data_IF_571197344691
#
_entry.id   IF_571197344691
#
_cell.length_a   1.000
_cell.length_b   1.000
_cell.length_c   1.000
_cell.angle_alpha   90.00
_cell.angle_beta   90.00
_cell.angle_gamma   90.00
#
_symmetry.space_group_name_H-M   'P 1'
#
loop_
_entity.id
_entity.type
_entity.pdbx_description
1 polymer ?
#
# COMPACT_ATOMS: atom_id res chain seq x y z
N UNK A 1 -27.95 26.85 62.33
CA UNK A 1 -26.88 27.59 61.05
C UNK A 1 -27.08 26.37 59.87
N UNK A 2 -27.81 26.26 58.74
CA UNK A 2 -28.04 25.03 57.88
C UNK A 2 -27.08 25.08 56.77
N UNK A 3 -26.45 23.90 56.86
CA UNK A 3 -25.25 24.01 55.64
C UNK A 3 -25.84 23.32 54.69
N UNK A 4 -26.18 24.00 53.56
CA UNK A 4 -26.30 23.33 52.43
C UNK A 4 -25.21 22.83 51.62
N UNK A 5 -25.55 21.35 51.51
CA UNK A 5 -24.34 20.84 50.70
C UNK A 5 -24.82 20.46 49.01
N UNK A 6 -24.41 21.15 48.43
CA UNK A 6 -24.31 21.32 47.51
C UNK A 6 -23.86 20.57 46.34
N UNK A 7 -24.39 18.95 46.14
CA UNK A 7 -24.10 17.79 45.10
C UNK A 7 -24.06 18.25 43.61
N UNK A 8 -22.78 19.09 43.39
CA UNK A 8 -22.64 18.87 41.54
C UNK A 8 -22.54 18.03 41.16
N UNK A 9 -23.80 16.52 40.62
CA UNK A 9 -23.33 15.92 39.93
C UNK A 9 -23.29 16.18 38.31
N UNK A 10 -21.61 16.08 38.27
CA UNK A 10 -21.30 15.93 37.05
C UNK A 10 -21.79 15.01 35.92
N UNK A 11 -22.81 15.31 35.38
CA UNK A 11 -23.32 14.86 34.03
C UNK A 11 -22.00 14.35 32.88
N UNK A 12 -21.16 13.23 32.79
CA UNK A 12 -20.38 13.00 32.16
C UNK A 12 -21.00 12.29 30.73
N UNK A 13 -21.20 13.46 30.19
CA UNK A 13 -21.99 13.09 28.70
C UNK A 13 -21.03 13.19 27.95
N UNK A 14 -20.85 10.93 27.97
CA UNK A 14 -19.86 10.49 27.30
C UNK A 14 -20.40 10.74 26.02
N UNK A 15 -19.89 11.88 25.15
CA UNK A 15 -20.02 11.62 23.60
C UNK A 15 -19.52 10.29 22.69
N UNK A 16 -20.35 9.45 22.81
CA UNK A 16 -19.99 8.17 22.29
C UNK A 16 -20.25 8.96 21.12
N UNK A 17 -19.07 9.19 20.31
CA UNK A 17 -19.29 9.01 18.66
C UNK A 17 -20.17 8.40 17.91
N UNK A 18 -21.37 7.87 17.26
CA UNK A 18 -21.34 6.91 16.49
C UNK A 18 -20.71 6.33 16.09
N UNK A 19 -20.61 5.11 16.50
CA UNK A 19 -19.66 4.26 15.22
C UNK A 19 -19.81 3.95 13.66
N UNK A 20 -19.33 5.14 12.96
CA UNK A 20 -19.94 4.92 11.43
C UNK A 20 -19.28 3.75 10.77
N UNK A 21 -19.96 3.27 10.43
CA UNK A 21 -19.61 2.15 9.63
C UNK A 21 -18.64 2.53 8.72
N UNK A 22 -17.62 1.85 8.55
CA UNK A 22 -16.50 2.27 7.21
C UNK A 22 -17.35 2.35 5.75
N UNK A 23 -17.56 4.11 5.07
CA UNK A 23 -17.76 4.00 4.03
C UNK A 23 -17.09 3.45 2.86
N UNK A 24 -18.24 2.53 2.63
CA UNK A 24 -17.42 1.30 1.47
C UNK A 24 -17.83 1.51 -0.07
N UNK A 25 -17.02 1.34 -1.01
CA UNK A 25 -17.75 1.66 -2.28
C UNK A 25 -16.96 0.18 -2.95
N UNK A 26 -18.20 0.19 -4.34
CA UNK A 26 -17.40 -1.39 -4.94
C UNK A 26 -17.38 -2.41 -4.54
N UNK A 27 -17.53 -3.31 -5.40
CA UNK A 27 -17.60 -4.71 -4.73
C UNK A 27 -16.78 -5.89 -6.67
N UNK A 28 -16.12 -6.59 -6.08
CA UNK A 28 -16.13 -8.03 -7.19
C UNK A 28 -17.52 -8.14 -8.08
N UNK A 29 -17.71 -8.17 -9.41
CA UNK A 29 -18.77 -8.75 -9.62
C UNK A 29 -18.78 -10.53 -9.57
N UNK A 30 -18.14 -10.90 -9.18
CA UNK A 30 -18.56 -12.31 -8.97
C UNK A 30 -18.40 -12.87 -6.94
N UNK A 31 -18.36 -11.70 -6.68
CA UNK A 31 -18.69 -11.61 -5.24
C UNK A 31 -19.07 -10.44 -4.61
N UNK A 32 -20.52 -10.34 -4.56
CA UNK A 32 -20.83 -8.92 -4.44
C UNK A 32 -21.16 -8.39 -2.68
N UNK A 33 -20.87 -9.66 -1.96
CA UNK A 33 -20.52 -9.47 -0.60
C UNK A 33 -19.26 -8.69 -0.36
N UNK A 34 -18.65 -8.54 -1.14
CA UNK A 34 -17.06 -8.05 -1.16
C UNK A 34 -17.73 -6.86 -1.50
N UNK A 35 -16.97 -6.06 -0.36
CA UNK A 35 -16.93 -4.33 -0.19
C UNK A 35 -15.51 -4.22 0.00
N UNK A 36 -15.50 -2.44 -0.43
CA UNK A 36 -14.02 -2.20 -0.21
C UNK A 36 -14.23 -0.73 0.04
N UNK A 37 -13.25 -0.34 0.89
CA UNK A 37 -12.69 0.93 1.25
C UNK A 37 -11.24 1.70 1.40
N UNK A 38 -11.16 2.86 1.08
CA UNK A 38 -9.66 3.67 0.90
C UNK A 38 -8.87 2.65 2.37
N UNK A 39 -7.97 2.28 1.96
CA UNK A 39 -6.61 2.14 2.05
C UNK A 39 -6.20 3.02 3.25
N UNK A 40 -4.44 2.87 4.31
CA UNK A 40 -4.55 3.66 5.24
C UNK A 40 -3.24 4.48 4.29
N UNK A 41 -2.69 5.69 4.98
CA UNK A 41 -1.69 5.83 4.61
C UNK A 41 -0.47 5.63 4.48
N UNK A 42 -0.43 4.36 5.94
CA UNK A 42 0.72 3.83 5.79
C UNK A 42 0.62 2.89 4.90
N UNK A 43 0.05 2.18 4.10
CA UNK A 43 0.03 1.45 2.95
C UNK A 43 0.67 2.53 1.94
N UNK A 44 0.28 3.77 1.66
CA UNK A 44 0.88 4.35 0.28
C UNK A 44 2.13 4.45 1.11
N UNK A 45 2.50 5.03 1.93
CA UNK A 45 3.77 4.92 2.86
C UNK A 45 4.68 4.17 2.35
N UNK A 46 4.20 2.91 2.77
CA UNK A 46 5.24 1.71 2.28
C UNK A 46 5.58 1.61 0.66
N UNK A 47 4.07 1.50 0.20
CA UNK A 47 4.64 1.54 -1.45
C UNK A 47 5.80 2.82 -2.52
N UNK A 48 5.23 3.65 -1.55
CA UNK A 48 6.72 5.19 -1.67
C UNK A 48 8.38 4.83 -1.57
N UNK A 49 8.55 3.80 0.00
CA UNK A 49 9.56 3.31 0.37
C UNK A 49 10.04 2.41 -0.49
N UNK A 50 9.13 1.34 -0.80
CA UNK A 50 9.15 0.25 -1.54
C UNK A 50 9.66 0.70 -2.79
N UNK A 51 9.34 1.53 -3.83
CA UNK A 51 9.55 2.46 -4.81
C UNK A 51 10.95 3.48 -4.67
N UNK A 52 11.44 3.76 -3.55
CA UNK A 52 12.70 4.49 -3.02
C UNK A 52 13.74 3.63 -2.79
N UNK A 53 13.55 2.36 -2.37
CA UNK A 53 14.86 1.43 -2.79
C UNK A 53 14.94 0.93 -3.53
N UNK A 54 13.86 0.66 -4.47
CA UNK A 54 14.63 0.23 -6.31
C UNK A 54 15.42 1.71 -6.37
N UNK A 55 15.02 2.73 -6.36
CA UNK A 55 16.10 3.89 -7.05
C UNK A 55 17.17 4.08 -6.32
N UNK A 56 17.51 3.51 -4.98
CA UNK A 56 18.39 3.60 -4.48
C UNK A 56 19.37 1.94 -4.51
N UNK A 57 18.78 1.43 -5.15
CA UNK A 57 19.44 0.11 -5.48
C UNK A 57 19.50 -1.02 -4.57
N UNK A 58 18.59 -0.85 -2.91
CA UNK A 58 19.23 -1.29 -2.06
C UNK A 58 18.13 -2.75 -2.07
N UNK A 59 18.88 -3.46 -2.43
CA UNK A 59 18.10 -5.34 -2.53
C UNK A 59 17.46 -5.70 -1.55
N UNK A 60 18.66 -5.65 -0.29
CA UNK A 60 18.49 -5.74 0.91
C UNK A 60 16.64 -5.26 1.46
N UNK A 61 16.60 -3.81 1.41
CA UNK A 61 15.44 -3.26 1.79
C UNK A 61 14.37 -3.51 0.46
N UNK A 62 14.05 -3.80 -0.19
CA UNK A 62 13.71 -4.09 -1.44
C UNK A 62 12.75 -5.75 -0.78
N UNK A 63 13.79 -6.94 -0.87
CA UNK A 63 13.92 -8.23 -0.41
C UNK A 63 12.96 -8.19 1.10
N UNK A 64 13.35 -6.86 2.40
CA UNK A 64 12.71 -7.18 3.39
C UNK A 64 11.36 -6.78 3.40
N UNK A 65 10.78 -5.92 2.17
CA UNK A 65 9.45 -5.58 2.19
C UNK A 65 8.49 -6.72 1.20
N UNK A 66 9.20 -7.91 0.73
CA UNK A 66 9.21 -8.86 0.38
C UNK A 66 8.19 -9.94 0.85
N UNK A 67 7.18 -11.03 0.60
CA UNK A 67 7.43 -12.00 1.29
C UNK A 67 8.74 -12.85 0.18
N UNK A 68 8.61 -14.19 1.16
CA UNK A 68 9.95 -15.36 0.43
C UNK A 68 9.26 -15.59 -0.95
N UNK A 69 8.08 -15.96 -0.69
CA UNK A 69 7.08 -16.40 -2.10
C UNK A 69 6.31 -15.67 -3.25
N UNK A 70 7.02 -14.13 -3.21
CA UNK A 70 6.29 -13.33 -3.97
C UNK A 70 5.90 -13.25 -5.11
N UNK A 71 4.52 -13.63 -5.53
CA UNK A 71 4.73 -13.77 -6.89
C UNK A 71 4.12 -12.34 -8.07
N UNK A 72 5.14 -12.24 -9.09
CA UNK A 72 5.01 -10.95 -10.12
C UNK A 72 4.45 -11.61 -11.32
N UNK A 73 3.64 -10.72 -12.02
CA UNK A 73 3.23 -11.05 -13.82
C UNK A 73 3.48 -9.79 -14.07
N UNK A 74 4.43 -9.99 -15.04
CA UNK A 74 5.16 -8.48 -15.85
C UNK A 74 3.86 -9.03 -17.13
N UNK A 75 3.83 -7.81 -17.77
CA UNK A 75 2.77 -7.59 -18.86
C UNK A 75 2.94 -8.07 -20.25
N UNK A 76 4.37 -8.76 -20.33
CA UNK A 76 4.53 -9.36 -21.58
C UNK A 76 4.19 -10.56 -21.13
N UNK A 77 3.75 -11.35 -19.98
CA UNK A 77 2.97 -12.37 -19.47
C UNK A 77 4.61 -13.42 -18.75
N UNK A 78 5.22 -13.13 -18.13
CA UNK A 78 6.86 -13.25 -17.80
C UNK A 78 6.36 -13.44 -16.35
N UNK A 79 6.39 -14.92 -15.57
CA UNK A 79 6.49 -14.64 -14.69
C UNK A 79 7.53 -14.75 -13.71
N UNK A 80 7.51 -14.19 -12.22
CA UNK A 80 8.71 -13.97 -11.61
C UNK A 80 8.19 -14.67 -9.85
N UNK A 81 8.53 -15.98 -9.33
CA UNK A 81 8.44 -16.88 -8.41
C UNK A 81 9.33 -16.61 -7.97
N UNK A 82 8.90 -16.16 -6.32
CA UNK A 82 9.87 -15.98 -5.01
C UNK A 82 11.17 -15.04 -5.24
N UNK A 83 11.24 -14.59 -4.64
CA UNK A 83 12.68 -13.36 -4.05
C UNK A 83 14.03 -13.43 -4.75
N UNK A 84 14.09 -15.01 -5.04
CA UNK A 84 15.66 -15.30 -5.94
C UNK A 84 15.47 -14.94 -7.57
N UNK A 85 14.04 -14.95 -7.72
CA UNK A 85 14.12 -14.96 -8.96
C UNK A 85 13.52 -13.03 -9.29
N UNK A 86 13.29 -12.86 -8.77
CA UNK A 86 13.02 -11.44 -8.27
C UNK A 86 14.48 -10.84 -8.28
N UNK A 87 15.18 -11.18 -7.59
CA UNK A 87 17.16 -10.62 -7.37
C UNK A 87 17.63 -10.50 -8.74
N UNK A 88 16.97 -11.63 -9.76
CA UNK A 88 17.93 -11.39 -10.48
C UNK A 88 17.27 -10.39 -11.57
N UNK A 89 15.95 -10.41 -11.53
CA UNK A 89 15.30 -9.30 -12.42
C UNK A 89 15.96 -8.39 -11.92
N UNK A 90 15.70 -7.53 -10.75
CA UNK A 90 16.55 -6.26 -9.92
C UNK A 90 18.05 -6.00 -10.52
N UNK A 91 18.73 -6.88 -10.46
CA UNK A 91 20.12 -6.89 -10.78
C UNK A 91 20.02 -6.27 -12.08
N UNK A 92 19.22 -6.86 -12.88
CA UNK A 92 19.27 -6.37 -14.87
C UNK A 92 18.29 -4.72 -14.75
N UNK A 93 17.58 -4.71 -13.91
CA UNK A 93 17.02 -3.27 -13.51
C UNK A 93 17.84 -2.57 -13.04
N UNK A 94 19.09 -2.58 -12.39
CA UNK A 94 20.02 -2.08 -11.60
C UNK A 94 21.14 -1.20 -12.83
N UNK A 95 21.51 -2.64 -13.52
CA UNK A 95 22.08 -2.41 -13.98
C UNK A 95 22.04 -1.48 -15.84
N UNK A 96 20.73 -1.34 -16.17
CA UNK A 96 19.66 -0.40 -16.87
C UNK A 96 19.53 0.86 -16.80
N UNK A 97 19.72 1.26 -15.23
CA UNK A 97 19.29 2.44 -14.41
C UNK A 97 18.54 2.73 -14.41
N UNK A 98 17.22 1.86 -14.58
CA UNK A 98 15.78 2.01 -14.43
C UNK A 98 15.48 2.64 -13.05
N UNK A 99 14.66 3.74 -12.74
CA UNK A 99 14.46 4.31 -11.89
C UNK A 99 12.86 4.33 -12.15
N UNK A 100 12.05 4.56 -10.79
CA UNK A 100 10.59 4.55 -10.44
C UNK A 100 10.40 5.80 -9.91
N UNK A 101 9.20 6.51 -10.19
CA UNK A 101 8.48 7.24 -10.27
C UNK A 101 7.28 7.50 -9.79
N UNK A 102 6.40 7.17 -9.01
CA UNK A 102 5.34 6.93 -8.60
C UNK A 102 4.68 8.31 -8.92
N UNK A 103 3.15 8.40 -9.60
CA UNK A 103 2.68 9.90 -9.66
C UNK A 103 0.87 9.27 -9.20
N UNK A 104 0.62 8.21 -9.12
CA UNK A 104 -0.38 8.43 -8.08
C UNK A 104 -0.14 6.68 -7.47
N UNK A 105 -1.14 6.30 -5.86
CA UNK A 105 -1.09 5.31 -5.62
C UNK A 105 -2.36 5.27 -4.79
N UNK A 106 -3.00 4.30 -4.56
CA UNK A 106 -4.76 4.34 -4.37
C UNK A 106 -4.77 2.97 -3.65
N UNK A 107 -4.50 2.65 -1.94
CA UNK A 107 -4.80 1.41 -1.53
C UNK A 107 -6.36 1.32 -1.10
N UNK A 108 -6.77 0.30 -1.48
CA UNK A 108 -7.97 -0.11 -1.07
C UNK A 108 -7.83 -1.09 -0.34
N UNK A 109 -9.12 -1.62 0.72
CA UNK A 109 -8.96 -2.89 1.59
C UNK A 109 -10.24 -3.68 1.58
N UNK A 110 -10.18 -4.62 1.21
CA UNK A 110 -11.23 -5.73 1.55
C UNK A 110 -12.14 -5.67 2.79
N UNK A 111 -13.54 -5.54 2.76
CA UNK A 111 -13.87 -6.00 4.30
C UNK A 111 -14.23 -6.73 4.61
N UNK A 112 -14.49 -7.66 3.41
CA UNK A 112 -14.88 -9.24 4.46
C UNK A 112 -13.28 -10.03 4.60
N UNK A 113 -12.40 -9.89 3.37
CA UNK A 113 -11.21 -10.78 3.16
C UNK A 113 -10.12 -10.30 4.42
N UNK A 114 -10.57 -8.26 4.66
CA UNK A 114 -9.06 -8.04 5.81
C UNK A 114 -7.84 -7.95 4.90
N UNK A 115 -8.50 -7.60 3.47
CA UNK A 115 -6.76 -7.82 2.76
C UNK A 115 -6.68 -6.37 2.20
N UNK A 116 -5.71 -5.56 2.02
CA UNK A 116 -5.12 -4.48 1.25
C UNK A 116 -4.36 -4.86 0.18
N UNK A 117 -5.23 -3.94 -0.92
CA UNK A 117 -4.54 -4.54 -2.11
C UNK A 117 -3.77 -2.61 -2.57
N UNK A 118 -3.44 -2.53 -3.41
CA UNK A 118 -2.97 -1.61 -4.14
C UNK A 118 -2.70 -1.19 -5.07
N UNK A 119 -3.68 -0.20 -6.28
CA UNK A 119 -3.27 0.14 -7.56
C UNK A 119 -2.53 1.72 -7.57
N UNK A 120 -1.37 1.17 -7.99
CA UNK A 120 -0.64 2.61 -8.49
C UNK A 120 -0.07 3.12 -9.88
N UNK A 121 -0.07 3.93 -10.54
CA UNK A 121 0.50 4.32 -11.34
C UNK A 121 2.11 4.99 -11.03
N UNK A 122 3.08 4.07 -11.71
CA UNK A 122 4.67 4.51 -11.81
C UNK A 122 4.99 4.82 -13.61
N UNK A 123 5.95 5.82 -13.52
CA UNK A 123 6.52 6.13 -14.38
C UNK A 123 8.21 5.47 -14.49
N UNK A 124 8.77 4.55 -15.26
CA UNK A 124 9.57 4.26 -15.14
C UNK A 124 10.26 4.97 -16.22
N UNK A 125 12.02 4.85 -15.82
CA UNK A 125 12.91 5.75 -16.94
C UNK A 125 13.99 5.04 -16.86
N UNK A 126 14.34 4.45 -17.92
CA UNK A 126 15.95 3.62 -18.34
C UNK A 126 16.18 4.41 -18.97
N UNK A 127 18.05 4.09 -18.63
CA UNK A 127 18.98 4.67 -19.41
C UNK A 127 19.69 3.48 -20.09
N UNK A 128 19.57 3.35 -21.68
CA UNK A 128 20.71 2.44 -22.15
C UNK A 128 21.36 3.24 -23.54
N UNK A 129 22.61 2.66 -23.43
CA UNK A 129 23.58 3.18 -24.32
C UNK A 129 23.67 4.49 -24.02
N UNK A 130 23.70 5.57 -22.83
CA UNK A 130 23.01 6.94 -23.05
C UNK A 130 22.03 7.65 -23.39
N UNK A 131 20.95 6.67 -24.04
CA UNK A 131 19.64 7.53 -24.36
C UNK A 131 18.62 7.02 -23.23
N UNK A 132 17.79 8.06 -23.04
CA UNK A 132 16.97 7.78 -21.86
C UNK A 132 15.40 6.94 -22.68
N UNK A 133 14.85 6.25 -21.62
CA UNK A 133 13.68 5.60 -22.45
C UNK A 133 12.27 5.82 -21.60
N UNK A 134 11.37 5.93 -21.66
CA UNK A 134 10.06 6.21 -20.30
C UNK A 134 9.28 5.72 -20.84
#
# INVERSE_FOLDING_TARGET
MKKYILLIAILFASCTAPNQEPKTAGYFIQDEEESYMIGSDETTDFVKKWAQSHNERDMESILSMEKPDIHIELPDGTVIDGQDEHSKVLESFFANNVTWEPYWILPYTSVKAQKTWVIAGFRLTSTVNGEENV
#
